data_IF_148510281915
#
_entry.id   IF_148510281915
#
_cell.length_a   1.000
_cell.length_b   1.000
_cell.length_c   1.000
_cell.angle_alpha   90.00
_cell.angle_beta   90.00
_cell.angle_gamma   90.00
#
_symmetry.space_group_name_H-M   'P 1'
#
loop_
_entity.id
_entity.type
_entity.pdbx_description
1 polymer ?
#
# COMPACT_ATOMS: atom_id res chain seq x y z
N UNK A 1 -14.53 15.75 5.46
CA UNK A 1 -15.11 13.88 5.77
C UNK A 1 -14.15 13.32 4.67
N UNK A 2 -14.09 11.94 5.26
CA UNK A 2 -12.94 11.56 4.26
C UNK A 2 -13.70 11.40 2.68
N UNK A 3 -13.55 11.25 1.67
CA UNK A 3 -14.27 10.77 0.26
C UNK A 3 -13.81 8.80 0.72
N UNK A 4 -14.86 8.12 0.85
CA UNK A 4 -14.96 6.53 0.47
C UNK A 4 -14.89 6.84 -0.68
N UNK A 5 -13.14 6.05 -1.40
CA UNK A 5 -13.49 5.80 -2.73
C UNK A 5 -13.98 4.71 -3.19
N UNK A 6 -14.85 4.03 -2.57
CA UNK A 6 -15.49 2.58 -2.41
C UNK A 6 -17.02 2.12 -1.89
N UNK A 7 -17.69 2.17 -2.73
CA UNK A 7 -19.22 1.57 -2.39
C UNK A 7 -19.68 0.12 -1.72
N UNK A 8 -18.72 -0.36 -1.92
CA UNK A 8 -18.87 -2.07 -1.81
C UNK A 8 -17.61 -2.70 -1.47
N UNK A 9 -17.82 -4.02 -0.21
CA UNK A 9 -16.89 -5.00 -0.55
C UNK A 9 -15.42 -5.19 -1.74
N UNK A 10 -16.47 -5.44 -3.17
CA UNK A 10 -15.40 -6.15 -4.03
C UNK A 10 -14.60 -4.31 -4.47
N UNK A 11 -15.42 -3.29 -4.77
CA UNK A 11 -14.19 -2.26 -5.06
C UNK A 11 -13.21 -2.11 -3.79
N UNK A 12 -13.54 -2.28 -2.65
CA UNK A 12 -12.57 -1.83 -1.83
C UNK A 12 -11.74 -3.37 -2.53
N UNK A 13 -11.44 -4.32 -2.76
CA UNK A 13 -10.79 -5.19 -2.86
C UNK A 13 -9.75 -4.90 -4.12
N UNK A 14 -10.51 -4.33 -4.94
CA UNK A 14 -10.28 -4.01 -6.35
C UNK A 14 -9.06 -2.99 -5.96
N UNK A 15 -9.30 -1.56 -4.99
CA UNK A 15 -8.53 -0.75 -4.73
C UNK A 15 -7.18 -1.54 -3.99
N UNK A 16 -7.82 -2.24 -3.39
CA UNK A 16 -6.56 -3.04 -2.58
C UNK A 16 -5.95 -3.42 -3.00
N UNK A 17 -5.96 -4.43 -4.02
CA UNK A 17 -4.95 -4.94 -5.39
C UNK A 17 -4.28 -3.95 -6.03
N UNK A 18 -5.03 -2.79 -6.09
CA UNK A 18 -4.13 -1.87 -7.20
C UNK A 18 -3.19 -1.40 -5.93
N UNK A 19 -3.03 -0.86 -4.94
CA UNK A 19 -2.33 -0.27 -3.88
C UNK A 19 -1.18 -1.11 -3.45
N UNK A 20 -1.50 -2.17 -3.51
CA UNK A 20 -0.60 -3.11 -3.52
C UNK A 20 0.41 -3.28 -5.02
N UNK A 21 -0.27 -3.63 -6.14
CA UNK A 21 0.42 -3.77 -7.50
C UNK A 21 1.58 -2.30 -7.85
N UNK A 22 0.87 -1.26 -7.35
CA UNK A 22 1.60 0.17 -7.47
C UNK A 22 2.74 0.10 -6.44
N UNK A 23 2.36 -0.36 -5.11
CA UNK A 23 3.59 -0.42 -4.25
C UNK A 23 4.44 -1.29 -4.79
N UNK A 24 4.09 -2.49 -5.11
CA UNK A 24 4.98 -3.23 -5.47
C UNK A 24 6.13 -2.77 -6.88
N UNK A 25 5.66 -2.36 -7.89
CA UNK A 25 6.08 -2.02 -9.34
C UNK A 25 6.93 -0.78 -8.32
N UNK A 26 6.71 -0.09 -7.87
CA UNK A 26 7.38 1.45 -7.62
C UNK A 26 8.85 1.57 -6.65
N UNK A 27 8.80 0.04 -5.68
CA UNK A 27 9.30 -0.08 -4.65
C UNK A 27 10.48 -1.07 -5.73
N UNK A 28 10.19 -2.08 -6.44
CA UNK A 28 10.56 -2.80 -7.60
C UNK A 28 12.10 -1.89 -8.19
N UNK A 29 11.34 -1.01 -8.44
CA UNK A 29 11.93 -0.10 -10.08
C UNK A 29 12.66 1.16 -8.81
N UNK A 30 12.83 1.57 -7.48
CA UNK A 30 13.41 2.04 -6.91
C UNK A 30 14.99 1.79 -6.67
N UNK A 31 15.99 2.01 -7.46
CA UNK A 31 17.35 1.71 -7.42
C UNK A 31 17.87 2.13 -6.47
N UNK A 32 18.02 3.56 -5.90
CA UNK A 32 18.82 4.40 -4.96
C UNK A 32 18.01 5.41 -4.42
N UNK A 33 17.27 6.04 -4.96
CA UNK A 33 16.03 7.03 -4.10
C UNK A 33 14.84 6.76 -4.86
N UNK A 34 13.91 7.66 -4.29
CA UNK A 34 12.47 7.84 -4.87
C UNK A 34 12.55 9.51 -4.68
N UNK A 35 11.83 10.12 -5.41
CA UNK A 35 11.30 11.30 -5.54
C UNK A 35 10.79 11.92 -4.32
N UNK A 36 10.53 12.81 -3.86
CA UNK A 36 9.63 13.55 -2.57
C UNK A 36 8.31 13.08 -3.14
N UNK A 37 7.56 12.82 -4.31
CA UNK A 37 6.14 12.61 -4.81
C UNK A 37 6.08 11.15 -4.49
N UNK A 38 7.14 10.49 -5.16
CA UNK A 38 6.96 9.06 -5.20
C UNK A 38 6.80 8.21 -3.99
N UNK A 39 7.46 8.88 -2.79
CA UNK A 39 7.70 8.56 -1.34
C UNK A 39 6.36 9.17 -0.44
N UNK A 40 5.61 9.81 -1.07
CA UNK A 40 4.48 10.54 -0.57
C UNK A 40 3.44 9.37 -0.96
N UNK A 41 3.17 9.01 -2.53
CA UNK A 41 2.33 8.46 -3.14
C UNK A 41 2.38 6.40 -2.48
N UNK A 42 3.55 6.38 -2.17
CA UNK A 42 3.80 5.14 -1.71
C UNK A 42 3.15 5.52 -0.22
N UNK A 43 3.37 6.21 0.87
CA UNK A 43 3.31 5.93 2.12
C UNK A 43 2.03 6.66 2.18
N UNK A 44 1.16 7.30 1.44
CA UNK A 44 -0.41 7.12 1.24
C UNK A 44 -0.98 5.85 0.65
N UNK A 45 -0.38 4.94 -0.51
CA UNK A 45 -1.15 3.80 -0.41
C UNK A 45 -1.20 2.62 0.92
N UNK A 46 0.23 2.64 1.64
CA UNK A 46 0.72 2.23 2.51
C UNK A 46 -0.72 2.14 4.23
N UNK A 47 -0.94 3.72 3.94
CA UNK A 47 -2.29 4.18 4.74
C UNK A 47 -3.04 3.98 4.36
N UNK A 48 -3.46 3.91 3.34
CA UNK A 48 -4.73 3.33 3.04
C UNK A 48 -4.88 1.68 3.20
N UNK A 49 -3.50 1.13 3.16
CA UNK A 49 -3.77 -0.52 3.63
C UNK A 49 -3.85 -0.68 4.58
N UNK A 50 -3.27 -0.04 5.54
CA UNK A 50 -3.33 0.08 7.11
C UNK A 50 -4.49 -0.18 7.46
N UNK A 51 -5.49 1.21 7.02
CA UNK A 51 -6.54 1.55 8.00
C UNK A 51 -7.52 0.33 6.98
N UNK A 52 -7.56 -0.19 6.33
CA UNK A 52 -8.27 -0.74 5.82
C UNK A 52 -8.09 -2.60 5.82
N UNK A 53 -7.22 -3.27 6.13
CA UNK A 53 -6.37 -4.49 6.16
C UNK A 53 -7.60 -5.45 6.90
N UNK A 54 -8.27 -5.07 7.92
CA UNK A 54 -9.27 -5.79 8.60
C UNK A 54 -10.21 -5.80 7.72
N UNK A 55 -10.79 -5.63 6.76
CA UNK A 55 -11.70 -5.67 5.92
C UNK A 55 -11.59 -6.72 5.24
N UNK A 56 -9.59 -7.62 5.07
CA UNK A 56 -9.46 -8.80 5.12
C UNK A 56 -8.97 -10.06 5.37
N UNK A 57 -10.03 -10.05 6.68
CA UNK A 57 -9.68 -11.04 7.96
C UNK A 57 -9.70 -12.24 7.91
N UNK A 58 -10.53 -12.68 6.67
CA UNK A 58 -11.17 -13.96 6.52
C UNK A 58 -10.48 -14.38 5.14
N UNK A 59 -9.63 -13.31 4.39
CA UNK A 59 -9.12 -13.73 3.29
C UNK A 59 -7.54 -12.63 2.78
N UNK A 60 -6.34 -13.30 3.28
CA UNK A 60 -5.56 -12.99 3.18
C UNK A 60 -4.98 -11.71 3.84
N UNK A 61 -5.39 -11.40 4.96
CA UNK A 61 -4.38 -10.28 6.03
C UNK A 61 -3.35 -10.87 6.87
N UNK A 62 -3.37 -11.63 6.75
CA UNK A 62 -1.71 -11.83 6.62
C UNK A 62 -0.92 -12.10 5.59
N UNK A 63 -0.90 -12.16 4.66
CA UNK A 63 -0.33 -11.82 2.93
C UNK A 63 -0.21 -10.18 3.08
N UNK A 64 -1.71 -9.20 3.34
CA UNK A 64 -1.66 -7.99 3.09
C UNK A 64 -0.70 -7.33 4.27
N UNK A 65 -0.53 -8.24 5.80
CA UNK A 65 0.48 -7.54 6.51
C UNK A 65 1.63 -7.48 6.39
N UNK A 66 2.08 -8.77 6.23
CA UNK A 66 3.70 -9.15 5.10
C UNK A 66 3.73 -7.65 4.43
N UNK A 67 3.17 -7.51 3.30
CA UNK A 67 3.43 -6.57 2.16
C UNK A 67 3.64 -5.45 2.74
N UNK A 68 2.79 -4.78 3.35
CA UNK A 68 2.93 -3.42 4.36
C UNK A 68 4.20 -3.26 5.04
N UNK A 69 4.35 -4.40 5.27
CA UNK A 69 5.74 -4.54 6.48
C UNK A 69 6.52 -4.19 6.04
N UNK A 70 7.11 -5.19 4.49
CA UNK A 70 8.07 -5.28 3.60
C UNK A 70 8.19 -3.90 2.97
N UNK A 71 7.28 -3.51 2.42
CA UNK A 71 7.38 -1.90 2.15
C UNK A 71 7.37 -1.35 2.91
N UNK A 72 7.46 -0.95 3.71
CA UNK A 72 7.59 -0.11 5.24
C UNK A 72 9.27 -0.11 5.26
N UNK A 73 9.72 -1.25 5.41
CA UNK A 73 11.01 -1.07 5.44
C UNK A 73 11.89 -1.00 4.40
N UNK A 74 11.26 -1.40 3.24
CA UNK A 74 12.38 -1.41 2.16
C UNK A 74 12.08 0.50 1.72
N UNK A 75 10.88 1.19 2.08
CA UNK A 75 11.08 2.85 2.22
C UNK A 75 12.02 3.10 2.84
N UNK A 76 12.05 2.55 4.07
CA UNK A 76 13.24 3.21 5.47
C UNK A 76 14.23 2.83 4.68
N UNK A 77 14.82 2.15 3.73
CA UNK A 77 16.43 2.14 3.00
C UNK A 77 16.65 3.42 2.14
N UNK A 78 15.10 3.39 1.65
CA UNK A 78 15.28 4.83 0.58
C UNK A 78 15.19 6.18 1.00
N UNK A 79 14.93 6.11 2.53
CA UNK A 79 15.20 7.27 2.87
C UNK A 79 16.39 8.14 3.27
N UNK A 80 17.32 8.49 2.50
CA UNK A 80 18.68 8.84 2.81
C UNK A 80 18.85 10.55 1.64
#
# INVERSE_FOLDING_TARGET
MPAYYYTNKSELFAIIGEKISFINKSLLTAREKLSGEEFQKITEAIDFLKDHKYQMADQGLNQLEYIIRSAEDKLKTLRH
#
